data_IF_786461364090
#
_entry.id   IF_786461364090
#
_cell.length_a   1.000
_cell.length_b   1.000
_cell.length_c   1.000
_cell.angle_alpha   90.00
_cell.angle_beta   90.00
_cell.angle_gamma   90.00
#
_symmetry.space_group_name_H-M   'P 1'
#
loop_
_entity.id
_entity.type
_entity.pdbx_description
1 polymer ?
#
# COMPACT_ATOMS: atom_id res chain seq x y z
N UNK A 1 -26.27 -13.82 -3.50
CA UNK A 1 -25.42 -12.74 -3.19
C UNK A 1 -24.49 -13.77 -2.19
N UNK A 2 -23.33 -13.63 -2.48
CA UNK A 2 -22.46 -14.52 -2.04
C UNK A 2 -22.32 -13.37 -0.38
N UNK A 3 -22.38 -13.77 0.69
CA UNK A 3 -22.03 -13.31 2.43
C UNK A 3 -20.39 -12.51 2.29
N UNK A 4 -20.29 -11.82 1.66
CA UNK A 4 -18.95 -11.35 1.94
C UNK A 4 -18.44 -10.71 3.00
N UNK A 5 -17.79 -11.61 3.53
CA UNK A 5 -17.72 -10.65 5.26
C UNK A 5 -16.32 -9.38 5.00
N UNK A 6 -17.45 -8.45 5.12
CA UNK A 6 -16.40 -6.95 5.12
C UNK A 6 -16.85 -6.69 6.49
N UNK A 7 -16.13 -5.40 6.68
CA UNK A 7 -16.64 -4.26 7.93
C UNK A 7 -16.77 -3.14 7.21
N UNK A 8 -17.54 -3.31 5.98
CA UNK A 8 -18.46 -1.98 5.28
C UNK A 8 -19.49 -2.31 5.33
N UNK A 9 -20.48 -1.39 5.88
CA UNK A 9 -22.12 -1.04 5.73
C UNK A 9 -22.41 -0.27 3.98
N UNK A 10 -22.75 -1.65 3.69
CA UNK A 10 -23.18 -1.45 2.14
C UNK A 10 -24.53 -0.50 2.30
N UNK A 11 -24.57 0.54 1.37
CA UNK A 11 -26.03 1.50 1.27
C UNK A 11 -26.27 1.84 -0.23
N UNK A 12 -26.04 1.36 -0.86
CA UNK A 12 -26.13 0.68 -2.42
C UNK A 12 -26.05 -0.86 -3.20
N UNK A 13 -25.93 -0.43 -4.67
CA UNK A 13 -25.95 -1.59 -5.09
C UNK A 13 -24.62 -2.30 -5.39
N UNK A 14 -23.95 -3.70 -5.28
CA UNK A 14 -22.50 -3.99 -5.88
C UNK A 14 -22.49 -3.99 -7.41
N UNK A 15 -21.23 -3.23 -7.85
CA UNK A 15 -21.11 -3.32 -9.46
C UNK A 15 -19.88 -4.44 -9.59
N UNK A 16 -20.42 -5.29 -10.35
CA UNK A 16 -19.03 -6.45 -11.15
C UNK A 16 -18.41 -5.32 -11.95
N UNK A 17 -16.80 -5.34 -11.65
CA UNK A 17 -15.77 -4.94 -12.14
C UNK A 17 -14.73 -5.60 -12.35
N UNK A 18 -14.07 -5.76 -14.00
CA UNK A 18 -13.21 -6.33 -14.04
C UNK A 18 -11.64 -5.89 -13.33
N UNK A 19 -10.62 -6.85 -12.34
CA UNK A 19 -9.56 -5.80 -11.65
C UNK A 19 -8.28 -5.33 -12.51
N UNK A 20 -8.61 -5.94 -13.70
CA UNK A 20 -7.34 -4.84 -14.74
C UNK A 20 -7.86 -3.42 -15.21
N UNK A 21 -9.37 -3.32 -15.36
CA UNK A 21 -10.16 -2.23 -15.41
C UNK A 21 -10.29 -1.42 -14.38
N UNK A 22 -10.32 -2.30 -13.10
CA UNK A 22 -10.23 -0.85 -11.64
C UNK A 22 -8.51 -0.90 -11.45
N UNK A 23 -7.96 -1.58 -11.66
CA UNK A 23 -6.26 -1.53 -11.59
C UNK A 23 -6.09 -0.09 -12.53
N UNK A 24 -6.34 0.02 -13.90
CA UNK A 24 -5.97 0.95 -14.91
C UNK A 24 -6.55 2.30 -14.40
N UNK A 25 -7.82 2.00 -13.89
CA UNK A 25 -8.74 3.27 -13.20
C UNK A 25 -7.76 3.69 -12.04
N UNK A 26 -6.96 3.32 -10.92
CA UNK A 26 -6.93 3.32 -9.99
C UNK A 26 -5.25 4.24 -10.03
N UNK A 27 -4.64 3.50 -10.93
CA UNK A 27 -3.25 3.97 -11.36
C UNK A 27 -3.18 4.86 -11.99
N UNK A 28 -4.00 5.36 -12.86
CA UNK A 28 -4.37 6.59 -13.50
C UNK A 28 -4.86 7.60 -12.02
N UNK A 29 -5.05 7.68 -11.01
CA UNK A 29 -5.98 8.50 -10.24
C UNK A 29 -4.61 8.97 -9.22
N UNK A 30 -3.82 8.18 -8.84
CA UNK A 30 -2.46 8.33 -8.07
C UNK A 30 -1.27 8.97 -9.21
N UNK A 31 -1.27 7.92 -10.50
CA UNK A 31 -0.40 9.37 -11.41
C UNK A 31 -0.58 10.64 -11.41
N UNK A 32 -2.04 11.44 -11.51
CA UNK A 32 -2.52 12.36 -11.92
C UNK A 32 -2.11 13.16 -10.83
N UNK A 33 -1.59 12.66 -9.49
CA UNK A 33 -1.61 13.23 -8.21
C UNK A 33 -0.07 13.45 -8.03
N UNK A 34 0.05 12.93 -9.03
CA UNK A 34 2.28 13.05 -8.98
C UNK A 34 2.85 11.78 -8.38
N UNK A 35 2.29 10.91 -7.76
CA UNK A 35 2.73 10.05 -8.00
C UNK A 35 3.80 8.68 -8.50
N UNK A 36 4.61 8.27 -8.81
CA UNK A 36 5.52 8.00 -9.70
C UNK A 36 4.77 5.99 -9.87
N UNK A 37 4.80 5.96 -11.43
CA UNK A 37 4.22 4.97 -11.68
C UNK A 37 3.78 3.11 -11.24
N UNK A 38 5.37 3.17 -10.79
CA UNK A 38 5.88 2.10 -9.87
C UNK A 38 4.92 2.00 -8.55
N UNK A 39 5.06 3.49 -7.94
CA UNK A 39 4.52 3.36 -6.72
C UNK A 39 2.92 3.71 -6.43
N UNK A 40 2.59 4.29 -7.73
CA UNK A 40 1.05 4.19 -8.18
C UNK A 40 0.48 2.55 -8.25
N UNK A 41 1.42 1.84 -9.13
CA UNK A 41 1.02 0.34 -9.33
C UNK A 41 1.03 -0.38 -8.26
N UNK A 42 2.32 -0.27 -7.83
CA UNK A 42 2.10 -1.48 -6.27
C UNK A 42 1.23 -1.09 -4.95
N UNK A 43 0.99 0.41 -4.77
CA UNK A 43 -0.44 0.61 -4.22
C UNK A 43 -1.75 0.13 -4.91
N UNK A 44 -1.97 0.09 -6.18
CA UNK A 44 -3.01 0.02 -6.56
C UNK A 44 -3.67 -1.75 -6.77
N UNK A 45 -1.89 -2.63 -6.81
CA UNK A 45 -1.90 -4.55 -6.77
C UNK A 45 -2.20 -4.38 -5.67
N UNK A 46 -2.13 -3.87 -4.52
CA UNK A 46 -2.37 -4.20 -3.06
C UNK A 46 -3.81 -4.04 -2.52
N UNK A 47 -4.22 -2.74 -3.26
CA UNK A 47 -5.48 -2.61 -3.23
C UNK A 47 -6.25 -3.63 -3.29
N UNK A 48 -6.23 -3.69 -4.83
CA UNK A 48 -7.16 -4.54 -5.81
C UNK A 48 -6.67 -6.32 -5.53
N UNK A 49 -5.90 -6.76 -4.80
CA UNK A 49 -5.21 -8.14 -3.69
C UNK A 49 -6.30 -8.17 -2.79
N UNK A 50 -6.29 -6.83 -1.63
CA UNK A 50 -7.15 -7.04 -0.57
C UNK A 50 -8.62 -7.11 -1.40
N UNK A 51 -9.11 -6.67 -2.19
CA UNK A 51 -10.41 -7.10 -2.58
C UNK A 51 -10.34 -7.86 -3.25
N UNK A 52 -9.85 -8.27 -3.75
CA UNK A 52 -9.89 -9.75 -4.60
C UNK A 52 -9.90 -11.21 -3.07
N UNK A 53 -9.45 -10.68 -1.61
CA UNK A 53 -9.23 -11.63 -0.66
C UNK A 53 -10.40 -11.15 0.19
N UNK A 54 -11.30 -10.34 -0.48
CA UNK A 54 -12.71 -10.49 0.61
C UNK A 54 -12.02 -9.35 1.56
N UNK A 55 -11.49 -8.61 1.58
CA UNK A 55 -11.20 -7.68 2.82
C UNK A 55 -11.48 -6.17 1.88
N UNK A 56 -12.60 -6.16 1.46
CA UNK A 56 -12.92 -4.89 0.87
C UNK A 56 -12.91 -3.34 1.87
N UNK A 57 -12.58 -3.57 2.95
CA UNK A 57 -12.17 -2.67 3.98
C UNK A 57 -10.78 -2.01 3.91
N UNK A 58 -9.93 -2.82 3.31
CA UNK A 58 -8.30 -2.42 2.86
C UNK A 58 -8.27 -2.63 1.31
N UNK A 59 -9.00 -2.37 0.44
CA UNK A 59 -9.39 -2.50 -0.61
C UNK A 59 -9.30 -1.42 -1.32
N UNK A 60 -10.10 -1.16 -2.62
CA UNK A 60 -10.70 -0.03 -3.53
C UNK A 60 -11.05 1.25 -2.59
N UNK A 61 -11.43 0.56 -1.47
CA UNK A 61 -12.75 2.01 -1.05
C UNK A 61 -11.71 3.10 -0.27
N UNK A 62 -9.97 2.47 0.00
CA UNK A 62 -9.22 3.52 0.83
C UNK A 62 -8.44 4.36 -0.54
N UNK A 63 -8.96 4.29 -1.79
CA UNK A 63 -8.27 4.82 -3.13
C UNK A 63 -8.82 6.27 -2.94
N UNK A 64 -10.12 6.46 -2.28
CA UNK A 64 -10.49 8.36 -1.97
C UNK A 64 -9.24 8.68 -1.20
N UNK A 65 -9.72 8.30 0.12
CA UNK A 65 -8.71 8.49 1.29
C UNK A 65 -7.61 8.70 1.05
N UNK A 66 -6.67 7.21 0.40
CA UNK A 66 -5.05 7.97 -0.29
C UNK A 66 -4.97 9.04 -1.37
N UNK A 67 -5.67 9.32 -2.08
CA UNK A 67 -6.18 10.59 -2.96
C UNK A 67 -6.17 11.71 -2.57
N UNK A 68 -7.10 12.06 -1.06
CA UNK A 68 -7.20 13.09 0.21
C UNK A 68 -5.85 13.26 0.50
N UNK A 69 -5.20 12.67 1.25
CA UNK A 69 -3.79 12.24 1.47
C UNK A 69 -2.67 12.54 0.72
N UNK A 70 -3.18 12.68 -0.49
CA UNK A 70 -1.76 12.71 -1.39
C UNK A 70 -1.99 14.11 -1.37
N UNK A 71 -3.16 14.72 -1.85
CA UNK A 71 -3.81 16.44 -2.34
C UNK A 71 -3.05 17.51 -0.68
N UNK A 72 -3.71 16.73 -0.14
CA UNK A 72 -3.50 17.58 1.47
C UNK A 72 -1.61 16.99 2.07
N UNK A 73 -0.85 16.77 1.27
CA UNK A 73 0.44 15.94 1.38
C UNK A 73 0.72 15.57 2.71
N UNK A 74 -0.04 14.80 3.43
CA UNK A 74 0.01 14.04 4.48
C UNK A 74 0.43 12.38 3.98
N UNK A 75 0.01 12.29 2.82
CA UNK A 75 1.06 11.29 2.06
C UNK A 75 2.09 11.78 1.05
N UNK A 76 3.14 11.72 0.60
CA UNK A 76 4.01 11.88 0.25
C UNK A 76 4.41 11.33 -1.45
N UNK A 77 3.77 11.91 -2.07
CA UNK A 77 3.53 11.09 -3.42
C UNK A 77 5.20 10.85 -4.54
N UNK A 78 6.41 11.40 -3.95
CA UNK A 78 7.51 11.16 -4.82
C UNK A 78 8.37 10.75 -3.74
N UNK A 79 8.35 10.32 -2.43
CA UNK A 79 9.28 9.65 -1.98
C UNK A 79 9.32 8.05 -1.92
N UNK A 80 10.24 7.54 -1.54
CA UNK A 80 10.64 6.29 -1.60
C UNK A 80 11.24 6.13 -0.31
N UNK A 81 10.92 4.43 0.47
CA UNK A 81 11.51 4.46 1.74
C UNK A 81 12.68 3.55 1.15
N UNK A 82 13.79 4.15 3.19
CA UNK A 82 14.72 3.60 2.67
C UNK A 82 15.31 2.88 3.96
N UNK A 83 16.03 1.62 3.65
CA UNK A 83 16.63 0.97 5.28
C UNK A 83 17.99 2.26 5.46
N UNK A 84 17.89 2.76 7.08
CA UNK A 84 18.70 3.76 7.74
C UNK A 84 19.30 2.58 8.65
N UNK A 85 20.00 3.26 9.07
CA UNK A 85 21.02 2.51 10.57
C UNK A 85 20.66 3.40 11.78
N UNK A 86 20.07 3.45 12.49
CA UNK A 86 19.91 4.63 13.84
C UNK A 86 21.03 4.94 14.39
N UNK A 87 21.14 5.67 15.34
CA UNK A 87 22.63 5.72 15.92
C UNK A 87 23.15 4.55 16.93
N UNK A 88 21.62 4.11 17.60
CA UNK A 88 22.16 2.89 18.45
C UNK A 88 22.71 1.58 17.32
N UNK A 89 22.73 1.80 16.29
CA UNK A 89 23.10 0.45 15.83
C UNK A 89 21.86 0.07 14.83
N UNK A 90 20.42 0.10 14.97
CA UNK A 90 19.59 -1.03 14.79
C UNK A 90 19.38 -0.52 13.51
N UNK A 91 18.98 -1.55 12.17
CA UNK A 91 18.37 -1.29 10.71
C UNK A 91 17.09 -1.11 10.87
N UNK A 92 16.56 0.16 10.24
CA UNK A 92 15.10 0.20 10.15
C UNK A 92 14.78 0.69 8.77
N UNK A 93 13.44 0.82 8.73
CA UNK A 93 12.81 1.36 7.23
C UNK A 93 12.17 2.73 7.88
N UNK A 94 12.96 3.88 7.14
CA UNK A 94 12.09 5.12 7.10
C UNK A 94 11.21 5.08 6.13
N UNK A 95 10.07 5.24 5.84
CA UNK A 95 8.97 5.45 5.38
C UNK A 95 8.66 6.98 4.37
N UNK A 96 9.51 7.76 4.77
CA UNK A 96 9.51 9.01 4.49
C UNK A 96 8.35 9.92 4.29
N UNK A 97 7.22 9.66 4.98
CA UNK A 97 6.00 9.86 5.21
C UNK A 97 5.35 9.69 3.82
N UNK A 98 5.59 8.47 2.98
CA UNK A 98 5.27 8.26 1.91
C UNK A 98 3.92 6.90 2.09
N UNK A 99 3.63 6.34 0.76
CA UNK A 99 3.11 4.51 1.19
C UNK A 99 3.63 4.12 2.22
N UNK A 100 2.56 3.18 2.90
CA UNK A 100 2.93 2.52 3.91
C UNK A 100 3.28 0.67 3.17
N UNK A 101 3.02 0.80 1.96
CA UNK A 101 2.72 -0.53 1.20
C UNK A 101 3.84 -0.38 0.58
N UNK A 102 4.85 0.48 -0.11
CA UNK A 102 6.25 0.22 -0.76
C UNK A 102 7.09 0.27 0.70
N UNK A 103 6.60 0.95 1.79
CA UNK A 103 8.18 0.63 2.76
C UNK A 103 7.71 -0.82 3.36
N UNK A 104 6.73 -1.13 3.27
CA UNK A 104 6.48 -2.37 4.27
C UNK A 104 7.01 -3.74 3.41
N UNK A 105 7.21 -3.58 1.94
CA UNK A 105 7.73 -4.26 0.94
C UNK A 105 8.87 -4.44 1.20
N UNK A 106 9.57 -3.06 1.40
CA UNK A 106 11.32 -3.24 1.34
C UNK A 106 11.40 -3.68 2.67
N UNK A 107 10.85 -3.43 4.02
CA UNK A 107 11.28 -3.76 5.17
C UNK A 107 10.97 -5.48 5.39
N UNK A 108 10.03 -6.49 4.41
CA UNK A 108 10.01 -7.25 4.40
C UNK A 108 11.09 -8.19 3.27
N UNK A 109 11.79 -7.38 2.39
CA UNK A 109 12.73 -8.05 1.98
C UNK A 109 14.17 -7.71 2.37
N UNK A 110 14.24 -6.88 3.21
CA UNK A 110 15.17 -6.19 4.45
C UNK A 110 15.00 -7.80 5.28
N UNK A 111 13.92 -7.86 6.01
CA UNK A 111 13.89 -8.90 7.09
C UNK A 111 14.22 -10.15 6.77
N UNK A 112 13.90 -10.56 5.37
CA UNK A 112 14.22 -11.58 4.72
C UNK A 112 15.72 -11.89 4.83
N UNK A 113 16.41 -11.23 4.05
CA UNK A 113 17.73 -11.18 4.27
C UNK A 113 18.61 -11.14 5.21
N UNK A 114 17.80 -10.50 6.20
CA UNK A 114 19.03 -10.28 7.65
C UNK A 114 18.47 -11.98 8.33
N UNK A 115 17.01 -12.34 8.22
CA UNK A 115 16.86 -13.53 8.99
C UNK A 115 17.33 -14.73 8.32
N UNK A 116 18.02 -14.84 7.06
CA UNK A 116 18.39 -16.08 6.04
C UNK A 116 19.87 -15.90 6.73
N UNK A 117 20.93 -14.91 7.28
CA UNK A 117 22.07 -14.71 8.01
C UNK A 117 21.96 -15.10 9.89
N UNK A 118 21.02 -14.59 10.06
CA UNK A 118 21.23 -14.61 11.82
C UNK A 118 19.97 -15.34 12.28
N UNK A 119 19.46 -15.89 11.62
CA UNK A 119 17.57 -17.17 11.88
C UNK A 119 16.73 -16.53 12.49
N UNK A 120 17.07 -14.65 12.70
CA UNK A 120 15.76 -14.08 13.04
C UNK A 120 16.40 -12.65 12.56
N UNK A 121 14.83 -12.22 12.64
CA UNK A 121 15.15 -10.41 11.91
C UNK A 121 13.95 -9.63 12.67
N UNK A 122 14.07 -8.77 13.33
CA UNK A 122 13.08 -7.72 13.75
C UNK A 122 12.87 -6.19 13.22
N UNK A 123 12.42 -5.93 12.36
CA UNK A 123 12.58 -4.55 11.57
C UNK A 123 11.47 -3.16 12.46
N UNK A 124 11.76 -2.21 12.60
CA UNK A 124 10.86 -1.40 12.60
C UNK A 124 10.58 -0.41 11.36
N UNK A 125 9.31 0.25 11.09
CA UNK A 125 9.23 1.08 10.28
C UNK A 125 8.83 2.68 10.32
#
# INVERSE_FOLDING_TARGET
MTNILTKLELRGDRIALAADQASSIIVNIFNRLGCPDEISRAITEHLIDANLCGVESHGVMRVMQYAERMLNGTMRVDVRPKVITTETGMTVVDGGMGSGIPAMALAFETSMDLAEESGLAALSI
#
